data_IF_289409302580
#
_entry.id   IF_289409302580
#
_cell.length_a   1.000
_cell.length_b   1.000
_cell.length_c   1.000
_cell.angle_alpha   90.00
_cell.angle_beta   90.00
_cell.angle_gamma   90.00
#
_symmetry.space_group_name_H-M   'P 1'
#
loop_
_entity.id
_entity.type
_entity.pdbx_description
1 polymer ?
#
# COMPACT_ATOMS: atom_id res chain seq x y z
N UNK A 1 71.35 -7.65 -4.31
CA UNK A 1 69.97 -6.74 -3.82
C UNK A 1 69.61 -6.15 -4.91
N UNK A 2 68.37 -6.57 -5.15
CA UNK A 2 67.16 -5.64 -5.60
C UNK A 2 65.97 -6.34 -6.09
N UNK A 3 64.97 -6.01 -4.67
CA UNK A 3 63.90 -6.59 -4.98
C UNK A 3 62.74 -5.84 -6.02
N UNK A 4 61.78 -6.45 -6.76
CA UNK A 4 61.36 -6.25 -7.52
C UNK A 4 59.52 -6.14 -7.11
N UNK A 5 59.51 -4.90 -6.45
CA UNK A 5 57.89 -4.65 -6.05
C UNK A 5 57.19 -4.76 -7.21
N UNK A 6 55.93 -5.88 -7.01
CA UNK A 6 54.99 -6.05 -7.79
C UNK A 6 53.83 -5.53 -7.09
N UNK A 7 53.17 -3.90 -7.90
CA UNK A 7 52.33 -3.09 -7.22
C UNK A 7 50.65 -3.85 -7.88
N UNK A 8 50.16 -3.86 -5.84
CA UNK A 8 48.56 -4.32 -6.45
C UNK A 8 47.92 -2.92 -6.07
N UNK A 9 46.83 -2.62 -7.31
CA UNK A 9 46.39 -1.54 -7.41
C UNK A 9 45.12 -2.14 -6.97
N UNK A 10 44.75 -1.27 -5.73
CA UNK A 10 43.22 -1.22 -4.98
C UNK A 10 42.62 -0.82 -5.15
N UNK A 11 41.70 -1.31 -6.25
CA UNK A 11 40.60 -0.80 -7.20
C UNK A 11 39.55 -0.44 -5.99
N UNK A 12 38.92 0.69 -5.36
CA UNK A 12 37.96 1.10 -4.49
C UNK A 12 36.52 1.12 -5.41
N UNK A 13 35.88 -0.10 -4.99
CA UNK A 13 34.65 0.08 -5.94
C UNK A 13 33.84 0.62 -5.13
N UNK A 14 33.79 2.07 -5.68
CA UNK A 14 32.27 3.07 -4.81
C UNK A 14 31.31 2.23 -5.29
N UNK A 15 30.47 1.87 -4.02
CA UNK A 15 29.47 1.43 -4.29
C UNK A 15 28.02 2.48 -4.89
N UNK A 16 27.71 2.47 -6.40
CA UNK A 16 26.52 3.75 -6.73
C UNK A 16 25.86 3.16 -5.82
N UNK A 17 25.27 4.13 -4.73
CA UNK A 17 23.88 4.16 -4.33
C UNK A 17 23.13 4.41 -5.19
N UNK A 18 22.10 3.37 -5.02
CA UNK A 18 20.79 3.41 -6.46
C UNK A 18 19.87 4.43 -5.73
N UNK A 19 20.27 5.56 -5.92
CA UNK A 19 19.37 6.82 -5.78
C UNK A 19 18.38 7.07 -6.40
N UNK A 20 17.07 5.79 -6.24
CA UNK A 20 15.90 6.35 -7.38
C UNK A 20 15.99 7.26 -6.57
N UNK A 21 15.98 8.26 -7.26
CA UNK A 21 15.17 9.92 -7.73
C UNK A 21 13.65 9.62 -7.39
N UNK A 22 13.13 9.94 -6.33
CA UNK A 22 11.33 10.43 -6.77
C UNK A 22 11.01 11.51 -7.40
N UNK A 23 11.18 10.93 -9.00
CA UNK A 23 10.68 11.86 -9.70
C UNK A 23 8.94 11.42 -9.82
N UNK A 24 8.37 12.95 -9.46
CA UNK A 24 7.30 12.87 -9.28
C UNK A 24 5.99 11.98 -9.25
N UNK A 25 5.99 10.94 -8.03
CA UNK A 25 5.25 9.82 -8.34
C UNK A 25 3.81 10.96 -8.08
N UNK A 26 3.05 10.13 -8.53
CA UNK A 26 1.06 10.48 -8.99
C UNK A 26 0.70 10.37 -7.47
N UNK A 27 0.57 10.83 -6.44
CA UNK A 27 -0.86 10.97 -5.30
C UNK A 27 -1.41 9.49 -5.55
N UNK A 28 -0.78 8.49 -4.56
CA UNK A 28 -1.77 7.17 -4.61
C UNK A 28 -3.08 7.11 -4.36
N UNK A 29 -3.08 6.13 -4.78
CA UNK A 29 -5.31 6.22 -4.82
C UNK A 29 -5.94 6.21 -3.64
N UNK A 30 -5.11 6.69 -2.36
CA UNK A 30 -5.54 6.87 -1.23
C UNK A 30 -5.90 8.30 -0.87
N UNK A 31 -4.97 9.30 -1.22
CA UNK A 31 -4.38 10.71 -1.43
C UNK A 31 -5.60 11.24 -2.39
N UNK A 32 -5.40 10.32 -3.74
CA UNK A 32 -6.32 10.97 -4.49
C UNK A 32 -8.53 11.34 -3.73
N UNK A 33 -8.57 10.01 -3.51
CA UNK A 33 -9.84 9.74 -3.15
C UNK A 33 -10.02 10.43 -1.43
N UNK A 34 -9.16 10.91 -0.68
CA UNK A 34 -8.97 11.22 0.76
C UNK A 34 -9.28 13.60 0.31
N UNK A 35 -8.81 13.89 -0.88
CA UNK A 35 -8.42 15.34 -1.46
C UNK A 35 -10.27 15.43 -1.84
N UNK A 36 -10.58 14.20 -2.68
CA UNK A 36 -11.60 13.84 -3.15
C UNK A 36 -13.11 14.09 -2.26
N UNK A 37 -12.91 13.24 -0.78
CA UNK A 37 -13.75 13.19 0.07
C UNK A 37 -14.10 14.16 1.26
N UNK A 38 -12.76 14.93 1.37
CA UNK A 38 -12.76 15.55 2.67
C UNK A 38 -13.05 17.14 2.29
N UNK A 39 -13.80 17.61 3.50
CA UNK A 39 -14.81 18.77 3.06
C UNK A 39 -13.82 19.86 4.80
N UNK A 40 -13.68 21.22 4.54
CA UNK A 40 -13.45 21.55 5.47
C UNK A 40 -14.23 21.81 6.88
N UNK A 41 -15.66 21.23 6.78
CA UNK A 41 -16.57 21.04 7.58
C UNK A 41 -16.94 20.05 8.06
N UNK A 42 -15.74 18.31 7.69
CA UNK A 42 -16.20 17.76 8.60
C UNK A 42 -15.73 17.17 9.59
N UNK A 43 -16.53 16.83 10.32
CA UNK A 43 -16.46 16.74 11.62
C UNK A 43 -15.56 15.38 12.17
N UNK A 44 -14.92 15.14 13.36
CA UNK A 44 -13.24 14.37 13.65
C UNK A 44 -14.18 12.82 13.08
N UNK A 45 -14.97 12.54 13.09
CA UNK A 45 -15.94 10.78 13.19
C UNK A 45 -15.67 10.63 11.73
N UNK A 46 -16.43 11.54 10.66
CA UNK A 46 -16.44 11.91 9.52
C UNK A 46 -14.82 11.23 8.82
N UNK A 47 -14.36 12.65 9.64
CA UNK A 47 -12.54 12.87 8.86
C UNK A 47 -11.79 11.57 9.17
N UNK A 48 -11.93 10.64 10.70
CA UNK A 48 -11.69 9.34 10.80
C UNK A 48 -12.09 8.04 9.13
N UNK A 49 -13.51 7.85 8.89
CA UNK A 49 -13.60 7.20 8.34
C UNK A 49 -12.98 7.64 6.91
N UNK A 50 -13.29 9.01 6.42
CA UNK A 50 -12.29 9.21 5.14
C UNK A 50 -11.12 8.80 5.00
N UNK A 51 -9.94 9.12 6.14
CA UNK A 51 -8.48 8.64 6.21
C UNK A 51 -8.77 7.02 6.34
N UNK A 52 -9.77 6.39 6.78
CA UNK A 52 -9.85 4.70 6.65
C UNK A 52 -10.12 4.45 5.52
N UNK A 53 -10.86 5.09 4.57
CA UNK A 53 -11.41 4.70 3.13
C UNK A 53 -10.30 4.86 2.06
N UNK A 54 -9.15 6.09 2.38
CA UNK A 54 -8.19 6.21 1.94
C UNK A 54 -6.71 5.51 2.20
N UNK A 55 -6.98 4.97 3.18
CA UNK A 55 -6.19 3.51 3.58
C UNK A 55 -6.47 2.52 2.83
N UNK A 56 -7.24 2.10 2.74
CA UNK A 56 -7.90 0.89 1.87
C UNK A 56 -7.66 0.69 0.23
N UNK A 57 -8.08 2.37 -0.05
CA UNK A 57 -7.77 2.86 -2.14
C UNK A 57 -6.46 2.34 -1.61
N UNK A 58 -5.34 3.08 -1.09
CA UNK A 58 -3.88 2.39 -1.19
C UNK A 58 -3.44 0.87 -0.99
N UNK A 59 -4.04 0.29 -0.20
CA UNK A 59 -4.38 -1.33 -0.18
C UNK A 59 -4.78 -1.32 -1.39
N UNK A 60 -5.73 -1.45 -2.01
CA UNK A 60 -6.40 -1.74 -3.19
C UNK A 60 -5.55 -1.23 -4.09
N UNK A 61 -4.90 -0.66 -4.52
CA UNK A 61 -3.72 0.05 -5.51
C UNK A 61 -2.60 -0.90 -5.67
N UNK A 62 -2.15 -1.21 -4.25
CA UNK A 62 -0.88 -1.99 -3.79
C UNK A 62 -1.40 -3.49 -4.34
N UNK A 63 -3.03 -3.90 -4.06
CA UNK A 63 -3.05 -5.16 -4.48
C UNK A 63 -3.04 -5.22 -6.35
N UNK A 64 -3.64 -4.29 -6.47
CA UNK A 64 -4.02 -4.60 -8.12
C UNK A 64 -2.41 -4.61 -8.79
N UNK A 65 -1.21 -3.58 -8.23
CA UNK A 65 0.08 -3.79 -8.47
C UNK A 65 0.82 -5.09 -8.68
N UNK A 66 0.17 -5.85 -7.03
CA UNK A 66 0.71 -6.85 -7.02
C UNK A 66 -0.08 -8.55 -8.60
N UNK A 67 -1.48 -8.25 -8.10
CA UNK A 67 -2.03 -8.91 -9.47
C UNK A 67 -1.78 -8.78 -10.74
N UNK A 68 -1.40 -7.52 -11.24
CA UNK A 68 -1.12 -7.31 -12.55
C UNK A 68 0.50 -7.26 -12.55
N UNK A 69 1.37 -7.93 -11.58
CA UNK A 69 2.69 -8.00 -12.00
C UNK A 69 3.72 -7.09 -12.10
N UNK A 70 3.50 -5.98 -11.60
CA UNK A 70 4.19 -4.63 -11.47
C UNK A 70 5.48 -4.79 -10.73
N UNK A 71 6.30 -4.97 -10.90
CA UNK A 71 7.54 -5.32 -10.68
C UNK A 71 7.68 -4.86 -8.73
N UNK A 72 7.52 -3.48 -8.72
CA UNK A 72 7.53 -2.61 -7.54
C UNK A 72 6.87 -2.88 -7.16
N UNK A 73 5.83 -3.30 -7.22
CA UNK A 73 4.63 -3.36 -6.26
C UNK A 73 4.50 -5.10 -5.33
N UNK A 74 5.95 -5.73 -6.17
CA UNK A 74 6.01 -6.87 -5.48
C UNK A 74 6.62 -6.73 -4.37
N UNK A 75 7.33 -8.21 -3.94
CA UNK A 75 8.25 -8.31 -2.61
C UNK A 75 9.86 -8.10 -2.87
N UNK A 76 10.62 -6.77 -2.14
CA UNK A 76 11.86 -6.93 -2.66
C UNK A 76 12.70 -7.27 -1.26
N UNK A 77 13.65 -8.65 -1.41
CA UNK A 77 14.50 -8.97 -0.32
C UNK A 77 15.84 -8.65 -0.47
N UNK A 78 16.18 -8.02 0.60
CA UNK A 78 18.24 -8.17 1.15
C UNK A 78 18.43 -8.79 1.51
N UNK A 79 19.57 -10.21 0.82
CA UNK A 79 19.77 -11.51 1.45
C UNK A 79 21.28 -11.09 1.47
N UNK A 80 21.97 -9.83 1.36
CA UNK A 80 23.43 -9.84 1.70
C UNK A 80 23.66 -9.95 3.37
N UNK A 81 22.91 -9.17 4.55
CA UNK A 81 23.30 -10.01 5.42
C UNK A 81 23.55 -11.10 5.93
N UNK A 82 22.00 -12.26 4.82
CA UNK A 82 21.71 -13.52 5.63
C UNK A 82 22.97 -14.31 4.73
N UNK A 83 23.24 -13.87 3.34
CA UNK A 83 24.78 -14.52 3.04
C UNK A 83 25.68 -14.74 3.62
N UNK A 84 26.11 -13.06 4.39
CA UNK A 84 27.47 -13.38 4.95
C UNK A 84 27.67 -13.90 6.53
N UNK A 85 26.41 -13.58 7.03
CA UNK A 85 26.34 -14.70 8.34
C UNK A 85 26.64 -16.27 8.46
N UNK A 86 25.97 -16.74 6.90
CA UNK A 86 25.99 -18.02 6.19
C UNK A 86 27.48 -18.26 5.68
N UNK A 87 28.37 -17.77 5.34
CA UNK A 87 29.93 -18.01 5.01
C UNK A 87 30.69 -18.37 6.03
N UNK A 88 31.21 -19.13 6.39
CA UNK A 88 31.94 -19.87 7.47
C UNK A 88 33.53 -19.55 7.25
N UNK A 89 33.31 -18.32 6.62
CA UNK A 89 35.21 -17.89 6.28
C UNK A 89 35.51 -18.75 5.29
N UNK A 90 34.71 -18.87 4.01
CA UNK A 90 34.83 -19.64 2.96
C UNK A 90 35.54 -21.25 3.75
N UNK A 91 35.42 -22.12 4.28
CA UNK A 91 35.49 -23.32 4.86
C UNK A 91 34.32 -23.95 3.76
N UNK A 92 33.23 -24.04 3.62
CA UNK A 92 32.04 -24.46 3.05
C UNK A 92 31.24 -23.38 1.89
N UNK A 93 30.82 -23.63 0.84
CA UNK A 93 29.91 -22.84 0.20
C UNK A 93 28.25 -22.67 0.54
N UNK A 94 27.78 -21.47 1.83
CA UNK A 94 26.76 -21.22 2.20
C UNK A 94 25.70 -21.60 0.71
N UNK A 95 24.98 -22.32 1.24
CA UNK A 95 23.95 -22.34 0.07
C UNK A 95 22.32 -21.95 0.50
N UNK A 96 21.84 -20.42 0.83
CA UNK A 96 20.68 -20.05 1.07
C UNK A 96 19.95 -20.10 0.00
N UNK A 97 18.62 -20.98 0.89
CA UNK A 97 17.41 -21.24 0.36
C UNK A 97 16.25 -19.98 0.74
N UNK A 98 15.72 -19.42 -0.44
CA UNK A 98 14.82 -17.97 0.04
C UNK A 98 13.09 -18.41 -0.76
N UNK A 99 12.50 -18.45 0.24
CA UNK A 99 10.87 -18.83 -0.08
C UNK A 99 10.78 -17.70 0.23
N UNK A 100 9.94 -16.78 -0.63
CA UNK A 100 8.53 -15.85 -0.94
C UNK A 100 7.42 -15.92 -1.83
N UNK A 101 6.30 -16.20 -0.62
CA UNK A 101 5.22 -16.43 -0.63
C UNK A 101 4.28 -15.21 -0.76
N UNK A 102 3.73 -15.19 -1.96
CA UNK A 102 2.47 -13.85 -1.75
C UNK A 102 1.42 -14.83 -2.46
N UNK A 103 0.39 -15.06 -1.15
CA UNK A 103 -0.39 -16.28 -1.13
C UNK A 103 -2.07 -15.03 -1.12
N UNK A 104 -3.51 -15.67 -1.42
CA UNK A 104 -4.44 -15.16 -1.56
C UNK A 104 -4.84 -13.26 -1.85
N UNK A 105 -3.81 -12.68 -2.17
CA UNK A 105 -3.85 -11.64 -2.73
C UNK A 105 -5.47 -11.18 -3.67
N UNK A 106 -5.85 -11.92 -4.13
CA UNK A 106 -6.99 -11.86 -4.83
C UNK A 106 -8.05 -12.11 -4.16
N UNK A 107 -8.34 -12.76 -3.13
CA UNK A 107 -9.05 -12.80 -1.69
C UNK A 107 -8.99 -11.38 -1.13
N UNK A 108 -8.29 -11.39 -0.90
CA UNK A 108 -7.91 -9.73 0.27
C UNK A 108 -8.19 -8.88 -1.31
N UNK A 109 -8.15 -8.57 -2.54
CA UNK A 109 -8.57 -7.51 -3.15
C UNK A 109 -10.19 -7.61 -2.61
N UNK A 110 -10.88 -7.99 -2.80
CA UNK A 110 -12.63 -8.45 -2.84
C UNK A 110 -13.28 -7.68 -1.36
N UNK A 111 -12.06 -8.64 -0.27
CA UNK A 111 -12.75 -8.07 1.26
C UNK A 111 -12.16 -6.70 0.89
N UNK A 112 -10.89 -5.95 0.63
CA UNK A 112 -11.03 -4.59 0.49
C UNK A 112 -11.72 -3.85 -0.27
N UNK A 113 -12.32 -4.02 -2.01
CA UNK A 113 -13.47 -3.93 -2.43
C UNK A 113 -14.62 -3.68 -1.23
N UNK A 114 -14.80 -4.69 -0.72
CA UNK A 114 -16.28 -4.71 0.23
C UNK A 114 -16.16 -4.10 1.37
N UNK A 115 -15.15 -3.69 1.83
CA UNK A 115 -14.79 -2.75 2.48
C UNK A 115 -15.19 -1.49 2.28
N UNK A 116 -14.33 -0.71 1.53
CA UNK A 116 -14.32 0.09 0.67
C UNK A 116 -15.54 0.49 0.54
N UNK A 117 -16.57 -0.14 -0.40
CA UNK A 117 -18.15 0.01 -0.36
C UNK A 117 -18.41 0.26 0.97
N UNK A 118 -18.45 -0.61 1.87
CA UNK A 118 -19.21 -0.54 3.22
C UNK A 118 -19.15 1.56 3.60
N UNK A 119 -16.95 1.76 3.69
CA UNK A 119 -16.78 2.97 3.83
C UNK A 119 -17.15 4.07 3.61
N UNK A 120 -17.45 3.61 1.68
CA UNK A 120 -18.40 5.17 1.36
C UNK A 120 -19.45 5.32 2.09
N UNK A 121 -20.40 4.14 1.73
CA UNK A 121 -22.13 4.20 2.07
C UNK A 121 -22.35 5.02 3.49
N UNK A 122 -21.29 4.15 4.19
CA UNK A 122 -21.51 5.10 5.65
C UNK A 122 -20.85 6.65 6.00
N UNK A 123 -19.96 7.09 4.79
CA UNK A 123 -19.26 8.49 4.93
C UNK A 123 -20.62 9.34 3.98
N UNK A 124 -21.33 9.18 2.78
CA UNK A 124 -22.45 9.34 2.27
C UNK A 124 -23.25 9.57 2.87
N UNK A 125 -23.79 8.42 3.84
CA UNK A 125 -24.95 8.75 4.60
C UNK A 125 -24.49 9.60 6.17
N UNK A 126 -23.65 9.54 6.41
CA UNK A 126 -23.70 10.63 7.32
C UNK A 126 -23.28 11.82 7.17
N UNK A 127 -23.36 12.08 5.84
CA UNK A 127 -23.10 13.42 5.26
C UNK A 127 -24.72 13.72 4.79
N UNK A 128 -25.48 12.56 4.80
CA UNK A 128 -26.98 13.06 4.16
C UNK A 128 -28.07 13.27 6.01
N UNK A 129 -27.51 12.46 6.53
CA UNK A 129 -27.74 12.84 8.43
C UNK A 129 -27.68 14.05 8.96
N UNK A 130 -26.15 14.63 8.40
CA UNK A 130 -25.52 15.68 9.25
C UNK A 130 -26.48 17.31 8.34
N UNK A 131 -27.03 16.74 7.08
CA UNK A 131 -28.18 18.05 6.38
C UNK A 131 -29.65 17.81 7.30
N UNK A 132 -29.04 18.78 8.52
CA UNK A 132 -30.33 18.24 9.21
C UNK A 132 -31.97 18.84 8.84
N UNK A 133 -32.70 18.09 9.55
CA UNK A 133 -34.32 18.34 8.87
C UNK A 133 -34.96 19.60 8.30
N UNK A 134 -34.51 20.25 6.92
CA UNK A 134 -35.39 20.85 6.68
C UNK A 134 -35.66 20.65 5.22
N UNK A 135 -35.59 19.47 4.18
CA UNK A 135 -36.25 18.69 3.13
C UNK A 135 -36.73 18.21 3.36
N UNK A 136 -38.03 18.09 3.70
CA UNK A 136 -39.01 17.52 3.37
C UNK A 136 -39.45 15.88 3.88
N UNK A 137 -39.96 15.54 5.14
CA UNK A 137 -40.76 14.66 5.64
C UNK A 137 -41.99 14.55 4.37
N UNK A 138 -41.27 13.56 3.69
CA UNK A 138 -42.58 12.35 3.17
C UNK A 138 -43.08 11.55 4.10
N UNK A 139 -44.45 11.78 3.90
CA UNK A 139 -45.19 10.87 5.09
C UNK A 139 -45.17 9.55 4.48
N UNK A 140 -45.11 8.43 5.78
CA UNK A 140 -44.96 7.34 6.08
C UNK A 140 -46.88 7.46 5.68
N UNK A 141 -46.81 7.24 4.63
CA UNK A 141 -48.43 6.26 4.03
C UNK A 141 -48.16 4.46 4.04
N UNK A 142 -47.96 4.13 4.94
CA UNK A 142 -49.38 3.07 5.57
C UNK A 142 -50.27 3.07 4.32
N UNK A 143 -50.13 1.96 3.66
CA UNK A 143 -50.95 1.34 2.80
C UNK A 143 -50.47 -0.09 2.27
N UNK A 144 -50.44 -1.16 3.40
CA UNK A 144 -50.12 -2.08 3.13
C UNK A 144 -51.46 -3.23 3.86
N UNK A 145 -52.24 -2.82 3.73
CA UNK A 145 -53.47 -3.94 4.35
C UNK A 145 -54.16 -4.14 3.05
N UNK A 146 -54.27 -5.56 2.71
CA UNK A 146 -55.26 -6.11 1.79
C UNK A 146 -54.78 -5.78 0.36
N UNK A 147 -54.30 -7.14 -0.02
CA UNK A 147 -54.17 -7.92 -1.53
C UNK A 147 -53.70 -9.07 -1.55
#
# INVERSE_FOLDING_TARGET
MKAVKRTAARTKRTAAGTGQAQAGAEPGAGERLRVELERKEDGPGLTALIRQAARVADRLETLAGINSGVESSWVRLDLRGIVAAADDNGKNPATVIVEAKIDSTIAEERQQTTLLRHLLAEIHKQRAGSMGPNGGGGSEDDDLDDI
#
